data_IF_441878313141
#
_entry.id   IF_441878313141
#
_cell.length_a   1.000
_cell.length_b   1.000
_cell.length_c   1.000
_cell.angle_alpha   90.00
_cell.angle_beta   90.00
_cell.angle_gamma   90.00
#
_symmetry.space_group_name_H-M   'P 1'
#
loop_
_entity.id
_entity.type
_entity.pdbx_description
1 polymer ?
#
# COMPACT_ATOMS: atom_id res chain seq x y z
N UNK A 1 30.30 -56.67 46.77
CA UNK A 1 30.73 -55.21 46.92
C UNK A 1 29.67 -54.54 45.44
N UNK A 2 28.87 -54.07 45.63
CA UNK A 2 28.21 -53.31 44.42
C UNK A 2 28.08 -51.85 44.33
N UNK A 3 29.05 -51.69 43.08
CA UNK A 3 28.69 -50.69 42.60
C UNK A 3 27.74 -49.84 42.04
N UNK A 4 26.49 -48.30 42.50
CA UNK A 4 25.84 -47.96 41.96
C UNK A 4 26.13 -46.93 40.93
N UNK A 5 26.28 -47.24 39.49
CA UNK A 5 26.28 -45.88 38.92
C UNK A 5 25.10 -45.44 38.72
N UNK A 6 25.72 -43.86 39.00
CA UNK A 6 24.44 -42.98 38.92
C UNK A 6 24.49 -42.56 37.68
N UNK A 7 23.43 -42.41 36.69
CA UNK A 7 23.61 -41.86 35.43
C UNK A 7 22.93 -40.27 36.17
N UNK A 8 23.67 -39.19 35.36
CA UNK A 8 23.45 -38.08 36.07
C UNK A 8 22.66 -37.56 34.15
N UNK A 9 21.69 -37.16 34.25
CA UNK A 9 21.08 -36.95 32.85
C UNK A 9 20.83 -35.55 33.03
N UNK A 10 21.94 -34.92 31.96
CA UNK A 10 22.27 -33.22 31.93
C UNK A 10 20.91 -32.77 30.92
N UNK A 11 19.72 -32.33 31.19
CA UNK A 11 19.10 -31.25 30.56
C UNK A 11 19.77 -30.77 29.77
N UNK A 12 19.83 -30.78 28.27
CA UNK A 12 20.11 -29.11 27.62
C UNK A 12 19.13 -28.27 27.34
N UNK A 13 18.33 -27.38 28.08
CA UNK A 13 17.82 -26.44 27.67
C UNK A 13 18.46 -25.66 26.50
N UNK A 14 18.01 -26.15 25.65
CA UNK A 14 18.40 -25.31 24.31
C UNK A 14 16.97 -23.73 24.31
N UNK A 15 17.96 -22.52 24.30
CA UNK A 15 16.93 -21.64 24.54
C UNK A 15 16.60 -21.57 22.96
N UNK A 16 15.21 -21.72 23.17
CA UNK A 16 14.34 -21.41 21.63
C UNK A 16 14.98 -19.91 21.06
N UNK A 17 15.33 -19.47 20.21
CA UNK A 17 15.93 -18.43 20.04
C UNK A 17 13.99 -18.08 19.52
N UNK A 18 13.48 -17.02 19.84
CA UNK A 18 12.14 -16.31 19.67
C UNK A 18 13.02 -15.43 18.56
N UNK A 19 12.38 -15.49 17.30
CA UNK A 19 12.93 -14.94 15.71
C UNK A 19 11.81 -13.54 16.40
N UNK A 20 12.49 -12.30 16.92
CA UNK A 20 12.07 -11.53 17.11
C UNK A 20 11.06 -10.87 16.06
N UNK A 21 10.10 -10.66 15.20
CA UNK A 21 9.10 -9.90 14.42
C UNK A 21 9.79 -8.73 13.98
N UNK A 22 10.21 -8.60 12.56
CA UNK A 22 10.89 -7.64 12.10
C UNK A 22 10.41 -5.99 12.65
N UNK A 23 11.22 -5.29 13.80
CA UNK A 23 10.69 -4.28 13.81
C UNK A 23 9.56 -3.13 12.86
N UNK A 24 8.32 -2.80 12.87
CA UNK A 24 7.43 -2.23 11.79
C UNK A 24 7.52 -0.65 12.54
N UNK A 25 7.31 0.33 10.99
CA UNK A 25 6.94 1.51 11.64
C UNK A 25 6.07 1.79 10.91
N UNK A 26 4.64 2.00 11.69
CA UNK A 26 3.37 2.59 11.33
C UNK A 26 2.94 4.30 11.24
N UNK A 27 2.13 4.51 9.96
CA UNK A 27 2.14 5.80 9.36
C UNK A 27 0.72 6.28 9.36
N UNK A 28 0.19 7.34 10.18
CA UNK A 28 -0.90 7.78 10.41
C UNK A 28 -1.38 9.01 9.32
N UNK A 29 -2.87 8.86 9.22
CA UNK A 29 -3.31 10.21 8.40
C UNK A 29 -4.65 10.77 9.72
N UNK A 30 -4.73 11.93 9.36
CA UNK A 30 -6.02 12.75 9.45
C UNK A 30 -7.14 12.40 8.92
N UNK A 31 -7.33 11.32 8.17
CA UNK A 31 -8.07 11.44 7.31
C UNK A 31 -8.85 10.23 7.55
N UNK A 32 -7.73 9.41 8.68
CA UNK A 32 -8.65 8.65 9.73
C UNK A 32 -7.47 6.90 9.09
N UNK A 33 -6.89 6.89 8.05
CA UNK A 33 -5.75 5.55 8.30
C UNK A 33 -4.80 5.41 9.18
N UNK A 34 -4.48 4.30 9.44
CA UNK A 34 -3.16 4.19 9.26
C UNK A 34 -2.18 2.26 8.55
N UNK A 35 -1.43 2.88 8.45
CA UNK A 35 -0.49 1.54 7.42
C UNK A 35 1.05 1.57 7.94
N UNK A 36 1.21 0.32 8.40
CA UNK A 36 2.68 -0.02 8.74
C UNK A 36 3.40 -1.23 7.61
N UNK A 37 4.55 -0.32 7.56
CA UNK A 37 5.63 -1.51 7.04
C UNK A 37 7.01 -1.94 7.82
N UNK A 38 7.39 -2.74 7.19
CA UNK A 38 9.36 -3.29 7.99
C UNK A 38 9.50 -1.60 8.48
N UNK A 39 10.74 -1.81 9.18
CA UNK A 39 12.00 -0.73 9.23
C UNK A 39 12.45 -0.44 8.63
N UNK A 40 12.90 -1.23 7.58
CA UNK A 40 14.42 -1.24 6.87
C UNK A 40 13.40 -0.45 5.64
N UNK A 41 12.26 -0.57 5.53
CA UNK A 41 12.00 0.75 4.15
C UNK A 41 12.59 2.10 4.56
N UNK A 42 12.85 2.73 3.74
CA UNK A 42 13.52 4.27 3.63
C UNK A 42 11.94 4.84 3.16
N UNK A 43 11.62 6.14 4.41
CA UNK A 43 10.88 6.65 4.21
C UNK A 43 11.16 7.83 3.89
N UNK A 44 10.60 8.42 2.09
CA UNK A 44 10.79 10.01 1.72
C UNK A 44 10.02 11.04 1.73
N UNK A 45 10.88 11.92 2.14
CA UNK A 45 10.06 13.29 2.41
C UNK A 45 9.88 13.67 0.52
N UNK A 46 8.48 13.30 0.66
CA UNK A 46 7.69 14.01 -0.77
C UNK A 46 7.20 15.72 -0.95
N UNK A 47 7.24 16.32 0.18
CA UNK A 47 6.77 17.32 0.90
C UNK A 47 7.26 18.72 -0.21
N UNK A 48 8.78 18.49 -0.41
CA UNK A 48 9.14 19.36 -1.24
C UNK A 48 8.45 19.81 -2.90
N UNK A 49 8.59 18.47 -3.38
CA UNK A 49 8.39 18.46 -4.73
C UNK A 49 6.67 18.23 -4.89
N UNK A 50 5.76 17.89 -3.95
CA UNK A 50 4.23 17.70 -4.26
C UNK A 50 3.63 18.92 -4.64
N UNK A 51 3.82 19.91 -4.63
CA UNK A 51 2.78 21.42 -5.22
C UNK A 51 3.87 21.15 -6.60
N UNK A 52 4.77 21.29 -6.87
CA UNK A 52 5.25 20.96 -8.48
C UNK A 52 4.52 20.07 -9.09
N UNK A 53 4.22 18.89 -8.62
CA UNK A 53 3.59 17.57 -9.16
C UNK A 53 2.18 18.00 -9.39
N UNK A 54 1.48 18.51 -8.31
CA UNK A 54 -0.31 18.95 -8.01
C UNK A 54 -0.19 20.17 -9.53
N UNK A 55 0.80 21.22 -9.41
CA UNK A 55 0.87 21.80 -10.93
C UNK A 55 0.88 21.46 -11.62
N UNK A 56 1.24 20.50 -12.30
CA UNK A 56 1.76 19.78 -13.71
C UNK A 56 0.15 18.73 -13.93
N UNK A 57 -0.01 18.10 -12.89
CA UNK A 57 -1.04 17.14 -12.93
C UNK A 57 -2.39 18.06 -13.24
N UNK A 58 -2.64 19.36 -12.43
CA UNK A 58 -4.07 20.13 -12.81
C UNK A 58 -3.96 20.69 -13.68
N UNK A 59 -2.69 20.76 -14.89
CA UNK A 59 -3.06 21.35 -16.19
C UNK A 59 -3.65 19.85 -17.16
N UNK A 60 -3.76 18.85 -16.76
CA UNK A 60 -4.40 18.00 -17.60
C UNK A 60 -5.91 17.62 -17.10
N UNK A 61 -6.42 18.14 -16.15
CA UNK A 61 -7.71 18.28 -15.14
C UNK A 61 -8.97 18.76 -16.67
N UNK A 62 -9.66 18.63 -16.94
CA UNK A 62 -10.95 18.55 -17.77
C UNK A 62 -11.68 19.58 -17.25
N UNK A 63 -12.00 19.47 -15.67
CA UNK A 63 -12.72 20.33 -15.32
C UNK A 63 -12.28 21.58 -14.00
N UNK A 64 -12.99 22.04 -13.23
CA UNK A 64 -12.63 23.01 -12.18
C UNK A 64 -12.56 22.02 -10.80
N UNK A 65 -13.62 21.11 -10.85
CA UNK A 65 -13.67 20.22 -9.93
C UNK A 65 -12.36 19.21 -9.78
N UNK A 66 -12.29 18.77 -10.91
CA UNK A 66 -11.14 18.03 -10.93
C UNK A 66 -9.85 18.56 -10.94
N UNK A 67 -9.43 20.39 -11.01
CA UNK A 67 -8.59 20.44 -10.46
C UNK A 67 -7.97 20.45 -9.01
N UNK A 68 -9.69 21.39 -8.38
CA UNK A 68 -9.63 20.87 -7.13
C UNK A 68 -9.42 19.93 -6.14
N UNK A 69 -9.76 18.91 -7.08
CA UNK A 69 -9.28 17.43 -6.55
C UNK A 69 -8.11 17.45 -6.70
N UNK A 70 -7.12 17.54 -7.30
CA UNK A 70 -5.96 17.09 -7.54
C UNK A 70 -5.41 18.14 -6.69
N UNK A 71 -5.40 19.02 -6.57
CA UNK A 71 -5.14 20.23 -5.61
C UNK A 71 -5.03 19.71 -4.08
N UNK A 72 -6.34 18.98 -3.53
CA UNK A 72 -6.78 18.74 -2.17
C UNK A 72 -5.94 16.77 -1.98
N UNK A 73 -5.33 16.86 -3.30
CA UNK A 73 -4.70 14.91 -2.95
C UNK A 73 -3.46 15.46 -2.30
N UNK A 74 -3.64 14.37 -0.69
CA UNK A 74 -2.01 14.70 -0.07
C UNK A 74 -1.28 13.09 -0.44
N UNK A 75 0.41 13.27 -0.33
CA UNK A 75 1.03 12.26 0.13
C UNK A 75 0.92 12.03 0.76
N UNK A 76 0.70 10.70 1.59
CA UNK A 76 0.14 11.07 2.77
C UNK A 76 1.56 10.03 3.53
N UNK A 77 2.26 9.22 2.40
CA UNK A 77 3.31 7.96 2.39
C UNK A 77 4.06 7.85 1.40
N UNK A 78 5.66 8.06 1.17
CA UNK A 78 5.94 7.17 0.22
C UNK A 78 7.63 7.03 1.15
N UNK A 79 7.59 5.20 1.06
CA UNK A 79 8.69 4.68 0.90
C UNK A 79 8.93 3.55 -0.20
N UNK A 80 10.94 3.15 -0.18
CA UNK A 80 11.22 2.22 -0.75
C UNK A 80 12.52 1.16 -0.43
N UNK A 81 12.34 0.25 -1.11
CA UNK A 81 13.34 -0.50 -0.38
C UNK A 81 14.20 -1.29 -1.40
N UNK A 82 14.74 -1.60 -1.41
CA UNK A 82 15.74 -2.87 -1.86
C UNK A 82 16.72 -2.11 -3.66
N UNK A 83 17.10 -2.69 -4.24
CA UNK A 83 17.55 -2.45 -5.57
C UNK A 83 17.77 -3.43 -6.71
N UNK A 84 16.81 -3.08 -7.94
CA UNK A 84 15.51 -2.21 -7.92
C UNK A 84 15.23 -1.78 -6.91
N UNK A 85 14.39 -0.79 -6.53
CA UNK A 85 13.51 0.21 -5.43
C UNK A 85 12.39 -0.25 -6.13
N UNK A 86 11.64 -1.31 -4.87
CA UNK A 86 10.39 -1.40 -4.92
C UNK A 86 10.12 0.08 -4.49
N UNK A 87 8.87 0.49 -4.59
CA UNK A 87 8.12 1.75 -3.88
C UNK A 87 6.47 1.48 -3.87
N UNK A 88 6.40 2.12 -2.02
CA UNK A 88 5.00 2.46 -2.01
C UNK A 88 4.51 3.90 -1.88
N UNK A 89 3.51 4.12 -2.29
CA UNK A 89 2.58 5.57 -2.19
C UNK A 89 1.48 5.29 -1.52
N UNK A 90 0.91 6.23 -0.67
CA UNK A 90 0.00 6.32 -0.29
C UNK A 90 -0.66 7.54 -0.32
N UNK A 91 -2.06 7.95 -0.95
CA UNK A 91 -2.39 8.86 -1.49
C UNK A 91 -3.56 8.97 -0.51
N UNK A 92 -4.32 10.11 -0.08
CA UNK A 92 -5.41 10.70 0.52
C UNK A 92 -5.76 11.71 0.03
N UNK A 93 -7.22 11.74 -0.43
CA UNK A 93 -8.36 12.66 -0.62
C UNK A 93 -8.96 13.34 0.62
N UNK A 94 -8.67 14.38 1.75
CA UNK A 94 -9.74 14.64 2.09
C UNK A 94 -10.72 15.21 1.80
N UNK A 95 -12.36 14.86 2.07
CA UNK A 95 -13.47 15.14 2.07
C UNK A 95 -13.61 16.92 2.19
N UNK A 96 -13.30 17.45 3.34
CA UNK A 96 -12.55 18.67 4.17
C UNK A 96 -12.06 19.71 3.22
N UNK A 97 -11.31 18.96 2.18
CA UNK A 97 -10.67 19.87 0.83
C UNK A 97 -11.41 19.91 0.09
N UNK A 98 -12.11 19.17 -1.10
CA UNK A 98 -12.11 18.64 -2.00
C UNK A 98 -13.97 19.15 -2.06
N UNK A 99 -14.46 18.77 -1.06
CA UNK A 99 -16.02 19.66 -0.57
C UNK A 99 -16.91 18.47 -1.07
N UNK A 100 -16.33 17.06 -1.86
CA UNK A 100 -16.75 16.19 -2.17
C UNK A 100 -16.84 14.93 -1.16
N UNK A 101 -17.55 13.81 -1.31
CA UNK A 101 -17.81 13.00 -0.28
C UNK A 101 -17.82 11.83 -1.40
N UNK A 102 -17.50 10.74 -1.41
CA UNK A 102 -16.92 9.83 -2.26
C UNK A 102 -17.83 8.27 -1.77
N UNK A 103 -18.04 7.32 -2.36
CA UNK A 103 -18.31 6.13 -2.22
C UNK A 103 -17.70 5.10 -3.19
N UNK A 104 -18.48 4.16 -2.65
CA UNK A 104 -17.72 2.51 -3.37
C UNK A 104 -17.78 2.68 -4.89
N UNK A 105 -18.71 3.45 -5.73
CA UNK A 105 -18.77 3.35 -6.86
C UNK A 105 -17.77 3.91 -7.51
N UNK A 106 -17.31 4.87 -6.73
CA UNK A 106 -16.24 6.04 -7.18
C UNK A 106 -14.75 5.77 -7.11
N UNK A 107 -14.40 4.28 -6.16
CA UNK A 107 -13.51 4.07 -6.12
C UNK A 107 -12.65 3.47 -7.43
N UNK A 108 -12.82 2.93 -7.91
CA UNK A 108 -12.69 2.69 -9.47
C UNK A 108 -11.95 4.40 -10.30
N UNK A 109 -12.81 5.08 -10.93
CA UNK A 109 -12.10 6.36 -11.12
C UNK A 109 -11.63 6.96 -10.30
N UNK A 110 -11.43 7.01 -8.77
CA UNK A 110 -10.08 7.29 -8.12
C UNK A 110 -8.92 6.32 -8.50
N UNK A 111 -9.07 5.33 -8.28
CA UNK A 111 -8.02 4.41 -8.65
C UNK A 111 -7.30 4.45 -9.78
N UNK A 112 -7.83 4.45 -10.75
CA UNK A 112 -7.51 5.26 -11.81
C UNK A 112 -6.37 6.26 -11.67
N UNK A 113 -7.20 7.41 -11.12
CA UNK A 113 -6.67 8.35 -11.35
C UNK A 113 -5.64 8.72 -10.05
N UNK A 114 -5.32 7.91 -9.33
CA UNK A 114 -4.03 7.65 -8.50
C UNK A 114 -3.17 6.90 -9.09
N UNK A 115 -3.02 6.05 -10.12
CA UNK A 115 -2.31 5.29 -10.92
C UNK A 115 -1.62 5.94 -12.23
N UNK A 116 -2.64 7.03 -12.44
CA UNK A 116 -2.17 8.16 -13.54
C UNK A 116 -0.93 8.67 -13.84
N UNK A 117 -0.48 9.04 -12.17
CA UNK A 117 0.79 9.35 -11.84
C UNK A 117 2.04 8.55 -12.46
N UNK A 118 2.07 7.61 -12.28
CA UNK A 118 2.62 6.15 -12.49
C UNK A 118 2.79 5.63 -13.99
N UNK A 119 1.55 5.89 -15.10
CA UNK A 119 2.07 6.14 -16.28
C UNK A 119 3.20 7.18 -17.11
N UNK A 120 3.39 8.13 -16.13
CA UNK A 120 4.65 8.69 -16.77
C UNK A 120 5.77 8.14 -16.93
N UNK A 121 6.26 7.51 -15.90
CA UNK A 121 7.31 6.66 -15.45
C UNK A 121 7.49 5.26 -16.15
N UNK A 122 6.06 4.25 -16.35
CA UNK A 122 6.31 3.27 -16.83
C UNK A 122 4.89 2.65 -17.97
N UNK A 123 5.08 2.19 -18.60
CA UNK A 123 4.44 1.09 -19.52
C UNK A 123 3.00 0.06 -18.73
N UNK A 124 2.48 0.65 -18.61
CA UNK A 124 1.38 -0.66 -17.70
C UNK A 124 0.94 -1.22 -18.85
N UNK A 125 0.74 -2.54 -18.30
CA UNK A 125 0.10 -3.68 -19.07
C UNK A 125 -0.95 -4.75 -18.21
N UNK A 126 -1.59 -5.28 -19.01
CA UNK A 126 -2.47 -6.34 -18.59
C UNK A 126 -3.50 -5.81 -17.08
N UNK A 127 -4.03 -4.81 -16.69
CA UNK A 127 -4.78 -4.69 -15.76
C UNK A 127 -5.45 -5.68 -15.13
N UNK A 128 -5.57 -6.38 -14.18
CA UNK A 128 -6.59 -7.24 -13.39
C UNK A 128 -7.39 -6.21 -12.39
N UNK A 129 -8.10 -6.57 -12.65
CA UNK A 129 -9.31 -5.58 -11.31
C UNK A 129 -10.30 -6.34 -10.68
N UNK A 130 -10.35 -5.99 -9.45
CA UNK A 130 -11.43 -6.56 -7.94
C UNK A 130 -11.39 -5.60 -7.60
N UNK A 131 -12.99 -6.51 -6.68
CA UNK A 131 -12.93 -5.32 -4.99
C UNK A 131 -13.12 -6.63 -4.13
N UNK A 132 -12.86 -6.52 -2.52
CA UNK A 132 -13.18 -7.41 -1.77
C UNK A 132 -13.79 -6.17 -0.68
N UNK A 133 -13.92 -6.65 0.75
CA UNK A 133 -14.72 -6.03 2.00
C UNK A 133 -13.63 -6.98 2.95
N UNK A 134 -12.97 -5.97 3.87
CA UNK A 134 -12.57 -6.06 4.85
C UNK A 134 -13.29 -5.29 6.09
N UNK A 135 -13.38 -6.15 7.14
CA UNK A 135 -14.08 -5.54 8.50
C UNK A 135 -15.51 -5.06 7.81
N UNK A 136 -15.85 -3.80 7.67
CA UNK A 136 -16.63 -2.57 7.17
C UNK A 136 -16.48 -2.51 6.25
N UNK A 137 -15.40 -2.19 5.50
CA UNK A 137 -14.78 -1.68 4.84
C UNK A 137 -14.63 -2.41 3.01
N UNK A 138 -15.03 -1.63 2.30
CA UNK A 138 -14.64 -1.77 1.01
C UNK A 138 -13.78 -1.67 0.23
N UNK A 139 -13.12 -2.53 -0.43
CA UNK A 139 -12.27 -2.00 -1.14
C UNK A 139 -12.08 -2.01 -2.74
N UNK A 140 -11.29 -1.41 -3.74
CA UNK A 140 -11.37 -2.17 -4.93
C UNK A 140 -9.62 -2.28 -5.03
N UNK A 141 -9.23 -2.96 -6.15
CA UNK A 141 -7.81 -2.99 -6.64
C UNK A 141 -7.52 -3.19 -7.49
N UNK A 142 -6.87 -3.11 -8.35
CA UNK A 142 -6.06 -3.22 -9.56
C UNK A 142 -4.36 -3.54 -9.67
N UNK A 143 -4.26 -4.78 -10.32
CA UNK A 143 -3.15 -5.26 -10.43
C UNK A 143 -2.64 -5.37 -11.81
N UNK A 144 -1.16 -4.59 -12.42
CA UNK A 144 -1.27 -4.69 -13.47
C UNK A 144 0.42 -5.09 -13.75
N UNK A 145 1.19 -5.38 -14.91
CA UNK A 145 2.60 -5.01 -14.95
C UNK A 145 2.94 -3.94 -15.54
N UNK A 146 3.86 -3.39 -14.95
CA UNK A 146 4.71 -2.11 -15.07
C UNK A 146 6.01 -2.44 -15.70
N UNK A 147 6.40 -1.68 -16.83
CA UNK A 147 7.65 -2.00 -17.70
C UNK A 147 8.49 -0.52 -17.46
N UNK A 148 9.74 0.03 -16.78
CA UNK A 148 10.46 1.17 -16.42
C UNK A 148 10.45 1.88 -18.12
N UNK A 149 10.02 2.92 -18.25
CA UNK A 149 10.34 3.44 -19.88
C UNK A 149 11.78 3.75 -20.08
N UNK A 150 12.68 4.15 -19.17
CA UNK A 150 14.23 4.19 -19.31
C UNK A 150 15.01 3.10 -19.47
N UNK A 151 14.00 1.92 -18.47
CA UNK A 151 15.07 0.97 -18.40
C UNK A 151 13.85 -0.52 -18.41
N UNK A 152 14.00 -1.06 -19.89
CA UNK A 152 12.72 -1.84 -20.23
C UNK A 152 13.23 -2.87 -19.81
N UNK A 153 14.29 -3.33 -19.30
CA UNK A 153 14.65 -4.48 -18.30
C UNK A 153 14.05 -4.89 -17.43
N UNK A 154 13.84 -3.85 -16.59
CA UNK A 154 13.10 -3.46 -14.97
C UNK A 154 11.52 -3.62 -15.60
N UNK A 155 10.78 -5.37 -14.78
CA UNK A 155 9.34 -5.16 -15.01
C UNK A 155 9.41 -5.08 -13.11
N UNK A 156 7.95 -4.72 -12.82
CA UNK A 156 7.35 -4.42 -11.39
C UNK A 156 6.03 -4.99 -11.72
N UNK A 157 5.28 -5.64 -10.65
CA UNK A 157 3.65 -5.37 -10.59
C UNK A 157 3.62 -4.03 -9.64
N UNK A 158 2.75 -3.92 -10.92
CA UNK A 158 2.16 -2.33 -9.77
C UNK A 158 0.45 -2.96 -8.95
N UNK A 159 0.51 -2.17 -8.37
CA UNK A 159 -0.88 -2.90 -7.47
C UNK A 159 -1.36 -1.15 -6.83
N UNK A 160 -2.62 -1.14 -7.35
CA UNK A 160 -3.11 -0.04 -6.65
C UNK A 160 -4.24 -0.80 -5.96
N UNK A 161 -4.79 -0.43 -4.32
CA UNK A 161 -5.66 -0.24 -3.96
C UNK A 161 -6.55 0.79 -3.02
N UNK A 162 -7.75 0.89 -3.22
CA UNK A 162 -8.17 2.50 -3.00
C UNK A 162 -9.45 1.49 -1.81
N UNK A 163 -10.03 2.36 -1.02
CA UNK A 163 -11.20 2.58 -0.06
C UNK A 163 -11.55 4.02 0.53
N UNK A 164 -12.67 4.27 0.88
CA UNK A 164 -13.34 5.18 0.97
C UNK A 164 -13.62 4.82 2.71
N UNK A 165 -12.92 6.57 3.10
CA UNK A 165 -13.37 6.30 5.10
C UNK A 165 -14.15 7.08 5.32
N UNK A 166 -14.35 7.92 6.58
CA UNK A 166 -15.55 8.69 7.08
C UNK A 166 -15.21 10.59 6.52
N UNK A 167 -14.01 10.41 6.34
CA UNK A 167 -13.11 11.84 6.35
C UNK A 167 -12.42 12.19 5.37
N UNK A 168 -12.27 11.05 4.15
CA UNK A 168 -11.72 11.44 3.00
C UNK A 168 -11.87 9.67 2.34
N UNK A 169 -10.92 9.49 1.04
CA UNK A 169 -10.52 8.41 0.20
C UNK A 169 -9.05 8.36 0.38
N UNK A 170 -8.65 6.78 0.02
CA UNK A 170 -7.15 6.61 0.48
C UNK A 170 -6.93 5.55 -0.86
N UNK A 171 -5.54 5.57 -1.97
CA UNK A 171 -5.31 4.73 -1.87
C UNK A 171 -3.99 4.36 -1.84
N UNK A 172 -3.75 3.55 -1.56
CA UNK A 172 -2.46 2.77 -1.67
C UNK A 172 -1.97 2.13 -2.82
N UNK A 173 -0.29 2.32 -3.03
CA UNK A 173 0.06 2.18 -4.50
C UNK A 173 1.47 1.34 -4.01
N UNK A 174 1.73 0.36 -4.52
CA UNK A 174 2.68 -0.54 -5.08
C UNK A 174 3.84 -0.37 -6.01
N UNK A 175 4.66 -0.15 -6.62
CA UNK A 175 5.56 -0.62 -7.49
C UNK A 175 6.79 -1.53 -7.15
N UNK A 176 6.42 -3.02 -7.33
CA UNK A 176 7.26 -3.90 -6.51
C UNK A 176 7.88 -4.69 -7.65
N UNK A 177 9.40 -4.49 -7.38
CA UNK A 177 10.55 -5.26 -8.30
C UNK A 177 10.42 -6.75 -8.11
N UNK A 178 10.10 -7.13 -6.89
CA UNK A 178 9.92 -8.70 -6.79
C UNK A 178 8.28 -8.87 -5.68
N UNK A 179 8.43 -9.94 -6.01
CA UNK A 179 6.95 -11.09 -5.22
C UNK A 179 7.29 -10.83 -3.07
N UNK A 180 8.55 -10.52 -3.06
CA UNK A 180 8.95 -10.56 -1.77
C UNK A 180 8.43 -9.18 -0.95
N UNK A 181 8.92 -8.08 -1.82
CA UNK A 181 8.18 -6.67 -1.43
C UNK A 181 6.29 -6.44 -2.01
N UNK A 182 5.89 -7.47 -2.98
CA UNK A 182 4.63 -7.24 -3.36
C UNK A 182 4.08 -7.86 -2.08
N UNK A 183 4.14 -8.74 -1.30
CA UNK A 183 3.47 -9.51 0.00
C UNK A 183 3.98 -8.38 1.39
N UNK A 184 5.08 -8.05 1.01
CA UNK A 184 5.18 -7.17 2.66
C UNK A 184 3.82 -5.96 2.38
N UNK A 185 3.80 -5.16 0.92
CA UNK A 185 2.67 -4.39 0.44
C UNK A 185 1.05 -4.76 0.96
N UNK A 186 1.11 -6.25 0.66
CA UNK A 186 -0.29 -6.73 0.57
C UNK A 186 -0.61 -6.80 2.24
N UNK A 187 0.50 -7.54 3.14
CA UNK A 187 0.00 -7.86 4.19
C UNK A 187 0.40 -7.20 4.92
N UNK A 188 0.80 -5.32 4.69
CA UNK A 188 0.91 -4.50 5.35
C UNK A 188 -0.48 -4.09 6.72
N UNK A 189 -0.11 -3.85 7.88
CA UNK A 189 -1.40 -3.85 8.83
C UNK A 189 -1.99 -2.56 8.56
N UNK A 190 -3.17 -2.52 8.83
CA UNK A 190 -3.63 -1.20 7.87
C UNK A 190 -4.64 -0.98 9.16
N UNK A 191 -4.69 0.08 9.45
CA UNK A 191 -6.36 0.47 10.44
C UNK A 191 -7.03 1.76 9.49
N UNK A 192 -8.68 1.63 9.67
CA UNK A 192 -9.39 2.43 9.04
C UNK A 192 -10.53 2.83 9.97
N UNK A 193 -10.53 3.96 10.40
CA UNK A 193 -11.72 4.84 11.34
C UNK A 193 -11.83 4.10 12.25
N UNK A 194 -10.72 3.84 12.63
CA UNK A 194 -10.36 3.19 14.46
C UNK A 194 -10.65 1.74 13.95
N UNK A 195 -11.17 0.93 12.94
CA UNK A 195 -10.97 -0.65 12.95
C UNK A 195 -9.39 -1.63 12.76
N UNK A 196 -8.65 -1.86 13.39
CA UNK A 196 -7.74 -2.65 12.65
C UNK A 196 -8.21 -4.01 11.79
N UNK A 197 -7.14 -4.10 10.79
CA UNK A 197 -7.22 -5.12 9.58
C UNK A 197 -5.44 -5.79 9.71
N UNK A 198 -5.57 -6.91 9.61
CA UNK A 198 -4.27 -7.39 9.55
C UNK A 198 -3.78 -7.42 8.11
N UNK A 199 -4.15 -7.19 7.48
CA UNK A 199 -3.66 -7.47 6.30
C UNK A 199 -4.45 -6.20 5.08
N UNK A 200 -3.45 -5.27 4.02
CA UNK A 200 -4.13 -4.64 3.26
C UNK A 200 -4.75 -5.36 2.09
N UNK A 201 -4.34 -6.51 1.39
CA UNK A 201 -4.78 -6.94 0.50
C UNK A 201 -4.92 -9.04 0.85
N UNK A 202 -6.34 -9.15 0.98
CA UNK A 202 -6.67 -10.42 1.41
C UNK A 202 -5.91 -11.60 0.30
N UNK A 203 -5.52 -12.51 0.37
CA UNK A 203 -5.45 -14.10 -0.60
C UNK A 203 -6.66 -14.38 -1.31
N UNK A 204 -7.68 -13.84 -0.99
CA UNK A 204 -9.13 -14.16 -2.02
C UNK A 204 -9.63 -12.82 -2.99
N UNK A 205 -8.45 -11.45 -2.95
CA UNK A 205 -8.91 -10.33 -3.09
C UNK A 205 -9.41 -10.49 -4.77
N UNK A 206 -8.83 -11.57 -5.58
CA UNK A 206 -8.95 -11.43 -7.02
C UNK A 206 -9.65 -13.14 -7.42
N UNK A 207 -9.77 -13.44 -6.22
CA UNK A 207 -10.95 -14.87 -6.75
C UNK A 207 -12.23 -13.91 -7.06
N UNK A 208 -12.29 -14.78 -8.06
CA UNK A 208 -14.14 -14.64 -8.78
C UNK A 208 -15.11 -15.12 -7.47
N UNK A 209 -15.49 -13.88 -7.21
CA UNK A 209 -16.93 -14.31 -5.99
C UNK A 209 -17.62 -15.65 -7.04
N UNK A 210 -17.96 -16.72 -6.63
CA UNK A 210 -18.69 -18.05 -7.33
C UNK A 210 -20.03 -17.12 -7.49
N UNK A 211 -20.47 -16.96 -8.77
CA UNK A 211 -21.97 -16.92 -9.75
C UNK A 211 -23.86 -17.18 -8.84
#
# INVERSE_FOLDING_TARGET
MKARFAFVTLLYCTPALMAQAPATQTHTSEVGFSYSLPADWEVVDTKPTLPQVQQEVAKTAKSEDEKKDIVCVQVALTARHGDPASVVVVVALPYDCSGQTMTEKDLPGFGSGAAEGIKNSFNISDPVRGSYTLGTHSFWIERATGVLKDHPEQKYTVETVCSVLKKGAVCWMAMAADDTALRIFEQGEVGLDGEALSALVPASAFQKKPL
#
